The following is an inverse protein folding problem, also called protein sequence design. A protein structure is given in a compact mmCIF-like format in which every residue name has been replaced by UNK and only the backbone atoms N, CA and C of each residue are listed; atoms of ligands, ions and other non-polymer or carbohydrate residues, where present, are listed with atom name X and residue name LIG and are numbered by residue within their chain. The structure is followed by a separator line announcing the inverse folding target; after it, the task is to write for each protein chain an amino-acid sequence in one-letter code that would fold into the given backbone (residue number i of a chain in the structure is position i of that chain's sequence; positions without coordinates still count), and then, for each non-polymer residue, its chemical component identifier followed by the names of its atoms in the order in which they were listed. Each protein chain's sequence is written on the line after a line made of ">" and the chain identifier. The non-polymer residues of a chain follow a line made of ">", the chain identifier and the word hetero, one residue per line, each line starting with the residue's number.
data_IF_597487963047
#
_entry.id   IF_597487963047
#
_cell.length_a   1.000
_cell.length_b   1.000
_cell.length_c   1.000
_cell.angle_alpha   90.00
_cell.angle_beta   90.00
_cell.angle_gamma   90.00
#
_symmetry.space_group_name_H-M   'P 1'
#
loop_
_entity.id
_entity.type
_entity.pdbx_description
1 polymer ?
#
# COMPACT_ATOMS: atom_id res chain seq x y z
N UNK A 1 -11.66 -6.42 -23.51
CA UNK A 1 -10.53 -7.79 -22.64
C UNK A 1 -9.68 -7.65 -23.03
N UNK A 2 -9.16 -7.85 -24.24
CA UNK A 2 -7.68 -8.45 -24.59
C UNK A 2 -6.25 -7.10 -24.71
N UNK A 3 -6.93 -5.71 -24.47
CA UNK A 3 -5.84 -4.69 -23.44
C UNK A 3 -6.21 -4.63 -22.12
N UNK A 4 -7.15 -4.48 -21.46
CA UNK A 4 -7.42 -4.92 -20.01
C UNK A 4 -6.11 -5.84 -19.49
N UNK A 5 -5.83 -6.81 -20.06
CA UNK A 5 -5.26 -7.91 -19.86
C UNK A 5 -4.05 -7.56 -19.89
N UNK A 6 -3.70 -7.14 -21.03
CA UNK A 6 -2.69 -6.52 -21.72
C UNK A 6 -1.88 -5.23 -20.73
N UNK A 7 -3.35 -4.52 -20.45
CA UNK A 7 -2.55 -3.27 -19.26
C UNK A 7 -2.45 -3.76 -17.68
N UNK A 8 -2.70 -5.35 -17.32
CA UNK A 8 -2.45 -5.80 -15.73
C UNK A 8 -0.74 -6.52 -16.48
N UNK A 9 -0.67 -7.25 -17.05
CA UNK A 9 0.25 -7.63 -17.32
C UNK A 9 1.52 -6.38 -17.45
N UNK A 10 1.70 -5.46 -17.85
CA UNK A 10 2.78 -4.92 -18.06
C UNK A 10 2.75 -4.30 -16.94
N UNK A 11 1.84 -4.03 -16.62
CA UNK A 11 1.97 -3.76 -15.02
C UNK A 11 2.92 -4.25 -13.83
N UNK A 12 2.20 -5.23 -13.77
CA UNK A 12 2.81 -6.77 -13.10
C UNK A 12 4.44 -6.65 -13.66
N UNK A 13 4.74 -7.07 -15.04
CA UNK A 13 6.45 -7.24 -15.08
C UNK A 13 6.81 -5.71 -14.98
N UNK A 14 6.34 -4.93 -14.55
CA UNK A 14 7.10 -3.56 -14.10
C UNK A 14 6.91 -3.40 -12.50
N UNK A 15 6.04 -3.64 -12.12
CA UNK A 15 6.17 -3.22 -10.15
C UNK A 15 6.72 -4.35 -10.05
N UNK A 16 6.69 -6.07 -10.26
CA UNK A 16 7.45 -7.10 -9.40
C UNK A 16 8.84 -6.67 -9.56
N UNK A 17 9.87 -5.88 -10.64
CA UNK A 17 10.91 -6.41 -10.68
C UNK A 17 11.56 -4.60 -10.21
N UNK A 18 10.65 -3.70 -10.11
CA UNK A 18 10.82 -2.29 -9.89
C UNK A 18 10.71 -2.47 -8.11
N UNK A 19 9.71 -3.02 -7.51
CA UNK A 19 10.05 -3.33 -6.23
C UNK A 19 10.80 -3.83 -5.81
N UNK A 20 11.65 -5.27 -6.38
CA UNK A 20 12.36 -6.32 -5.76
C UNK A 20 13.88 -5.26 -5.81
N UNK A 21 14.24 -4.57 -6.91
CA UNK A 21 15.32 -3.77 -7.22
C UNK A 21 15.41 -2.50 -6.35
N UNK A 22 14.37 -1.54 -5.61
CA UNK A 22 14.51 -0.79 -4.87
C UNK A 22 14.40 -1.32 -3.72
N UNK A 23 14.10 -2.56 -3.00
CA UNK A 23 13.92 -3.16 -2.12
C UNK A 23 15.49 -3.64 -1.49
N UNK A 24 16.34 -3.95 -2.53
CA UNK A 24 17.36 -4.59 -2.94
C UNK A 24 18.37 -3.59 -2.38
N UNK A 25 17.87 -2.65 -3.05
CA UNK A 25 19.07 -0.93 -3.45
C UNK A 25 19.13 -0.62 -1.18
N UNK A 26 17.33 -0.91 -1.14
CA UNK A 26 17.70 0.01 0.96
C UNK A 26 18.39 -0.98 1.40
N UNK A 27 18.24 -2.35 1.07
CA UNK A 27 18.49 -3.71 2.19
C UNK A 27 20.05 -3.60 2.13
N UNK A 28 20.51 -3.58 0.95
CA UNK A 28 22.33 -2.54 0.93
C UNK A 28 22.53 -1.82 1.83
N UNK A 29 22.25 -1.11 1.38
CA UNK A 29 22.69 0.33 1.84
C UNK A 29 22.48 -0.27 3.37
N UNK A 30 21.55 -0.72 3.89
CA UNK A 30 20.75 -1.41 5.60
C UNK A 30 21.87 -1.75 6.15
N UNK A 31 22.79 -3.31 5.12
CA UNK A 31 23.95 -3.66 5.64
C UNK A 31 24.98 -2.79 5.55
N UNK A 32 25.58 -1.99 4.79
CA UNK A 32 26.60 -0.81 4.72
C UNK A 32 26.70 0.18 5.60
N UNK A 33 25.58 0.68 5.81
CA UNK A 33 25.45 1.76 6.68
C UNK A 33 24.11 1.72 8.05
N UNK A 34 25.06 0.93 8.93
CA UNK A 34 23.92 0.66 10.11
C UNK A 34 23.39 2.07 11.12
N UNK A 35 24.00 3.12 10.71
CA UNK A 35 24.03 4.47 11.68
C UNK A 35 23.16 5.33 10.78
N UNK A 36 22.78 5.25 9.38
CA UNK A 36 21.97 5.38 8.08
C UNK A 36 20.53 5.13 8.05
N UNK A 37 19.93 4.34 9.28
CA UNK A 37 19.13 3.44 8.83
C UNK A 37 17.68 3.89 9.61
N UNK A 38 17.30 4.70 9.28
CA UNK A 38 16.42 6.02 9.74
C UNK A 38 14.77 5.05 9.68
N UNK A 39 13.78 4.99 10.64
CA UNK A 39 12.79 4.39 10.94
C UNK A 39 11.75 5.00 10.01
N UNK A 40 12.16 5.92 8.87
CA UNK A 40 11.54 5.82 7.33
C UNK A 40 11.74 5.11 6.73
N UNK A 41 13.17 4.71 6.29
CA UNK A 41 13.36 3.82 5.54
C UNK A 41 13.03 2.47 6.14
N UNK A 42 12.84 2.32 6.72
CA UNK A 42 12.48 0.74 7.56
C UNK A 42 10.90 0.45 7.62
N UNK A 43 10.31 1.61 7.41
CA UNK A 43 8.73 1.02 7.23
C UNK A 43 8.16 1.26 5.48
N UNK A 44 9.40 1.94 4.98
CA UNK A 44 9.26 2.15 3.53
C UNK A 44 9.81 1.08 3.12
N UNK A 45 10.92 0.03 3.84
CA UNK A 45 11.18 -1.06 3.20
C UNK A 45 10.61 -2.37 3.25
N UNK A 46 9.78 -2.35 4.71
CA UNK A 46 8.43 -3.36 5.30
C UNK A 46 7.67 -3.70 3.97
N UNK A 47 7.82 -1.98 3.68
CA UNK A 47 6.21 -1.97 2.33
C UNK A 47 6.56 -2.58 1.35
N UNK A 48 7.96 -2.22 0.56
CA UNK A 48 8.21 -2.47 -0.79
C UNK A 48 8.75 -3.70 -0.46
N UNK A 49 8.83 -4.24 0.33
CA UNK A 49 9.26 -6.26 0.71
C UNK A 49 8.13 -6.76 0.39
N UNK A 50 6.84 -6.86 1.11
CA UNK A 50 5.71 -7.17 0.78
C UNK A 50 4.63 -6.91 -0.25
N UNK A 51 5.12 -5.71 -1.05
CA UNK A 51 4.70 -5.83 -2.49
C UNK A 51 4.49 -6.86 -3.45
N UNK A 52 5.96 -7.32 -3.25
CA UNK A 52 6.35 -8.46 -4.79
C UNK A 52 5.24 -9.80 -4.24
N UNK A 53 5.25 -10.24 -3.59
CA UNK A 53 4.93 -11.93 -3.09
C UNK A 53 3.38 -11.44 -3.54
N UNK A 54 2.58 -10.72 -2.98
CA UNK A 54 1.44 -10.24 -2.93
C UNK A 54 1.15 -9.62 -4.79
N UNK A 55 1.66 -9.02 -5.31
CA UNK A 55 1.72 -8.97 -6.83
C UNK A 55 1.79 -10.03 -7.46
N UNK A 56 2.51 -11.20 -7.20
CA UNK A 56 3.15 -12.51 -7.75
C UNK A 56 1.68 -13.29 -7.43
N UNK A 57 0.72 -13.55 -6.20
CA UNK A 57 -0.01 -14.09 -5.79
C UNK A 57 -1.52 -13.58 -6.68
N UNK A 58 -1.64 -11.94 -6.69
CA UNK A 58 -2.64 -11.35 -7.83
C UNK A 58 -2.21 -12.03 -9.66
N UNK A 59 -0.79 -12.10 -10.00
CA UNK A 59 -0.80 -12.19 -11.23
C UNK A 59 -1.36 -13.66 -11.45
N UNK A 60 -0.26 -14.76 -10.32
CA UNK A 60 -1.17 -16.48 -10.75
C UNK A 60 -2.78 -16.16 -10.68
N UNK A 61 -3.31 -15.81 -9.57
CA UNK A 61 -4.94 -15.85 -9.38
C UNK A 61 -5.64 -15.23 -11.13
N UNK A 62 -4.48 -14.16 -11.56
CA UNK A 62 -5.23 -13.99 -13.01
C UNK A 62 -4.69 -14.38 -13.78
N UNK A 63 -3.73 -15.10 -14.23
CA UNK A 63 -3.34 -15.93 -14.96
C UNK A 63 -4.23 -17.16 -14.86
N UNK A 64 -4.28 -17.86 -14.09
CA UNK A 64 -5.45 -18.95 -13.80
C UNK A 64 -6.62 -18.37 -14.35
N UNK A 65 -7.27 -17.59 -14.21
CA UNK A 65 -8.78 -17.02 -14.67
C UNK A 65 -8.98 -16.89 -15.97
N UNK A 66 -7.51 -16.20 -16.67
CA UNK A 66 -7.24 -16.14 -18.30
C UNK A 66 -7.10 -17.36 -19.09
N UNK A 67 -6.49 -18.45 -18.42
CA UNK A 67 -6.86 -19.68 -19.61
C UNK A 67 -7.76 -20.82 -19.33
N UNK A 68 -8.29 -20.96 -20.44
CA UNK A 68 -10.03 -21.68 -20.17
C UNK A 68 -9.33 -23.14 -19.95
N UNK A 69 -8.52 -23.94 -20.40
CA UNK A 69 -8.11 -25.35 -19.72
C UNK A 69 -7.75 -25.67 -18.38
N UNK A 70 -6.89 -24.34 -17.86
CA UNK A 70 -6.38 -24.16 -16.16
C UNK A 70 -7.77 -23.79 -15.12
N UNK A 71 -8.54 -23.01 -15.88
CA UNK A 71 -9.48 -22.65 -15.38
C UNK A 71 -10.75 -23.92 -15.47
N UNK A 72 -10.83 -24.29 -16.13
CA UNK A 72 -12.12 -25.89 -16.25
C UNK A 72 -11.38 -26.98 -15.50
N UNK A 73 -10.34 -27.02 -15.16
CA UNK A 73 -10.09 -27.90 -14.27
C UNK A 73 -10.14 -27.41 -13.07
N UNK A 74 -9.78 -26.52 -12.40
CA UNK A 74 -10.42 -25.67 -11.23
C UNK A 74 -11.60 -25.44 -10.96
N UNK A 75 -12.80 -25.41 -11.82
CA UNK A 75 -14.01 -24.69 -12.05
C UNK A 75 -14.84 -26.17 -11.57
N UNK A 76 -14.74 -27.14 -11.80
CA UNK A 76 -15.19 -28.37 -11.37
C UNK A 76 -15.17 -28.57 -9.73
N UNK A 77 -14.13 -28.02 -9.16
CA UNK A 77 -13.88 -28.29 -7.88
C UNK A 77 -14.38 -27.03 -6.42
N UNK A 78 -14.50 -25.67 -7.01
CA UNK A 78 -14.53 -24.79 -5.80
C UNK A 78 -14.89 -23.48 -6.31
N UNK A 79 -15.40 -22.68 -7.62
CA UNK A 79 -15.13 -21.88 -8.01
C UNK A 79 -15.38 -20.67 -7.16
N UNK A 80 -16.78 -20.59 -6.25
CA UNK A 80 -17.66 -19.87 -5.86
C UNK A 80 -16.13 -18.90 -4.34
N UNK A 81 -15.27 -20.37 -3.88
CA UNK A 81 -14.56 -20.22 -2.93
C UNK A 81 -13.36 -19.67 -3.91
N UNK A 82 -12.51 -20.12 -4.54
CA UNK A 82 -11.52 -19.52 -5.11
C UNK A 82 -11.45 -17.92 -5.74
N UNK A 83 -12.57 -17.44 -6.47
CA UNK A 83 -12.90 -16.63 -6.40
C UNK A 83 -12.98 -15.32 -5.21
N UNK A 84 -13.61 -15.72 -4.57
CA UNK A 84 -13.72 -15.30 -2.86
C UNK A 84 -12.33 -14.98 -2.79
N UNK A 85 -11.70 -15.88 -2.06
CA UNK A 85 -10.22 -16.06 -1.75
C UNK A 85 -9.40 -14.49 -2.28
N UNK A 86 -9.30 -14.87 -3.58
CA UNK A 86 -8.58 -13.13 -4.73
C UNK A 86 -9.13 -12.11 -4.14
N UNK A 87 -10.33 -12.03 -3.73
CA UNK A 87 -11.05 -10.61 -3.32
C UNK A 87 -10.57 -10.28 -1.57
N UNK A 88 -10.31 -11.77 -0.56
CA UNK A 88 -9.83 -11.67 -0.11
C UNK A 88 -7.93 -10.93 0.38
N UNK A 89 -7.67 -11.98 -0.32
CA UNK A 89 -6.09 -11.17 -0.45
C UNK A 89 -5.82 -9.83 -1.10
N UNK A 90 -6.84 -9.66 -1.84
CA UNK A 90 -6.62 -8.07 -2.40
C UNK A 90 -7.13 -7.10 -1.63
N UNK A 91 -8.40 -7.61 -0.18
CA UNK A 91 -8.41 -6.30 0.86
C UNK A 91 -7.46 -6.58 2.11
N UNK A 92 -7.09 -8.07 2.08
CA UNK A 92 -5.94 -7.81 3.47
C UNK A 92 -4.43 -7.15 3.15
N UNK A 93 -3.93 -7.03 1.34
CA UNK A 93 -3.04 -6.36 0.95
C UNK A 93 -2.76 -5.21 0.78
N UNK A 94 -4.39 -4.39 0.56
CA UNK A 94 -4.86 -3.35 0.91
C UNK A 94 -4.84 -2.93 2.19
N UNK A 95 -5.69 -3.47 3.33
CA UNK A 95 -5.13 -2.98 4.89
C UNK A 95 -4.16 -2.83 4.83
N UNK A 96 -2.80 -4.09 4.77
CA UNK A 96 -1.48 -3.67 4.93
C UNK A 96 -0.90 -2.45 4.13
N UNK A 97 -1.31 -2.06 3.35
CA UNK A 97 -1.15 -0.84 2.77
C UNK A 97 -1.49 0.51 3.65
N UNK A 98 -2.57 0.45 4.18
CA UNK A 98 -2.92 1.52 4.08
C UNK A 98 -2.54 1.69 6.18
N UNK A 99 -2.23 0.65 6.59
CA UNK A 99 -1.62 0.33 7.98
C UNK A 99 -0.08 1.09 7.69
N UNK A 100 0.55 0.51 6.55
CA UNK A 100 2.34 1.24 6.29
C UNK A 100 1.77 2.85 5.83
N UNK A 101 1.07 3.28 5.21
CA UNK A 101 1.33 4.70 5.24
C UNK A 101 0.72 5.08 6.31
N UNK A 102 -0.54 5.22 7.72
CA UNK A 102 -0.36 5.88 8.63
C UNK A 102 0.89 5.47 9.69
N UNK A 103 1.53 4.35 9.37
CA UNK A 103 2.99 4.63 10.39
C UNK A 103 3.83 5.24 9.88
N UNK A 104 4.19 5.48 8.52
CA UNK A 104 4.82 6.18 8.06
C UNK A 104 4.61 7.51 7.96
N UNK A 105 3.08 8.26 7.70
CA UNK A 105 2.23 9.70 8.54
C UNK A 105 3.18 10.08 9.64
N UNK A 106 2.40 8.91 10.66
CA UNK A 106 3.00 9.09 12.45
C UNK A 106 4.70 9.22 12.51
N UNK A 107 4.92 8.67 12.14
CA UNK A 107 6.91 9.32 12.05
C UNK A 107 7.20 10.53 11.89
N UNK A 108 6.31 11.04 10.70
CA UNK A 108 6.91 11.96 9.70
C UNK A 108 6.53 13.27 10.80
N UNK A 109 5.34 13.14 11.85
CA UNK A 109 4.55 13.74 12.36
C UNK A 109 5.86 13.79 13.68
N UNK A 110 6.41 12.65 14.01
CA UNK A 110 6.76 12.69 15.10
C UNK A 110 8.51 13.74 15.04
N UNK A 111 8.88 13.31 13.56
CA UNK A 111 9.96 14.02 13.22
C UNK A 111 9.78 14.99 13.13
N UNK A 112 8.99 15.54 12.24
CA UNK A 112 8.74 16.94 12.16
C UNK A 112 8.38 17.78 12.74
N UNK A 113 7.22 17.67 13.80
CA UNK A 113 6.32 18.60 14.47
C UNK A 113 6.83 18.48 16.04
N UNK A 114 7.18 17.26 16.55
CA UNK A 114 7.26 16.78 18.23
C UNK A 114 9.34 16.95 18.32
N UNK A 115 9.65 17.85 19.10
CA UNK A 115 10.97 18.18 19.32
C UNK A 115 11.12 17.24 20.67
N UNK A 116 10.41 16.38 21.30
CA UNK A 116 9.79 15.52 22.23
C UNK A 116 11.36 14.48 22.45
N UNK A 117 12.62 15.30 23.36
CA UNK A 117 14.02 14.00 22.55
C UNK A 117 13.76 12.57 23.15
N UNK A 118 12.90 12.81 24.15
CA UNK A 118 12.57 10.97 24.71
C UNK A 118 11.10 9.78 24.19
N UNK A 119 9.92 10.92 23.47
CA UNK A 119 9.16 10.18 22.50
C UNK A 119 10.16 9.82 20.85
N UNK A 120 10.70 10.58 20.36
CA UNK A 120 11.78 10.31 18.90
C UNK A 120 12.91 9.12 19.51
N UNK A 121 13.66 9.06 20.44
CA UNK A 121 14.83 8.62 21.32
C UNK A 121 14.02 7.01 21.29
N UNK A 122 12.44 7.03 21.70
CA UNK A 122 12.08 5.65 22.42
C UNK A 122 11.86 5.19 20.81
N UNK A 123 11.18 6.12 19.84
CA UNK A 123 11.07 5.82 18.42
C UNK A 123 12.17 5.37 17.40
N UNK A 124 13.49 5.43 18.22
CA UNK A 124 14.43 5.64 16.99
C UNK A 124 15.19 4.34 18.01
N UNK A 125 14.74 4.14 18.99
CA UNK A 125 15.36 2.54 19.92
C UNK A 125 15.01 1.37 19.81
N UNK A 126 13.60 1.40 19.41
CA UNK A 126 12.43 0.17 19.72
C UNK A 126 11.61 0.19 18.25
N UNK A 127 12.12 0.21 17.09
CA UNK A 127 11.16 1.05 16.15
C UNK A 127 10.92 -0.25 15.04
N UNK A 128 11.75 -0.84 15.08
CA UNK A 128 12.05 -1.56 13.53
C UNK A 128 11.42 -3.03 13.52
N UNK A 129 11.30 -3.23 14.94
CA UNK A 129 10.36 -4.46 15.92
C UNK A 129 9.28 -4.46 15.58
N UNK A 130 8.57 -3.34 16.27
CA UNK A 130 7.20 -3.20 16.69
C UNK A 130 6.78 -2.70 15.31
N UNK A 131 7.18 -1.70 14.06
CA UNK A 131 6.90 -1.41 12.81
C UNK A 131 6.30 -2.82 12.01
N UNK A 132 7.49 -3.45 12.21
CA UNK A 132 7.15 -4.93 11.44
C UNK A 132 6.01 -5.51 12.10
N UNK A 133 5.88 -5.76 13.29
CA UNK A 133 4.71 -6.57 14.19
C UNK A 133 3.18 -5.81 13.94
N UNK A 134 3.31 -4.52 14.12
CA UNK A 134 2.20 -3.37 13.84
C UNK A 134 1.57 -3.17 12.27
N UNK A 135 2.85 -3.72 11.12
CA UNK A 135 2.42 -4.16 9.75
C UNK A 135 1.66 -5.50 9.53
N UNK A 136 1.97 -6.86 10.55
CA UNK A 136 1.75 -7.57 10.41
C UNK A 136 0.69 -8.39 11.27
N UNK A 137 0.17 -7.86 12.31
CA UNK A 137 -0.80 -7.63 13.14
C UNK A 137 -2.16 -6.95 12.87
N UNK A 138 -1.90 -6.27 12.13
CA UNK A 138 -2.87 -5.66 11.81
C UNK A 138 -4.05 -5.82 10.47
N UNK A 139 -3.93 -6.38 9.14
CA UNK A 139 -4.20 -7.04 8.53
C UNK A 139 -4.54 -8.60 8.84
N UNK A 140 -3.95 -9.19 9.98
CA UNK A 140 -4.72 -10.54 10.78
C UNK A 140 -5.79 -9.97 11.57
N UNK A 141 -5.62 -8.81 11.97
CA UNK A 141 -6.76 -8.36 12.80
C UNK A 141 -7.90 -7.92 12.22
N UNK A 142 -7.90 -7.26 10.75
CA UNK A 142 -9.28 -7.44 9.97
C UNK A 142 -9.85 -8.31 9.10
N UNK A 143 -8.65 -9.27 9.29
CA UNK A 143 -9.05 -10.47 8.41
C UNK A 143 -9.78 -11.24 9.54
N UNK A 144 -9.65 -11.36 10.96
CA UNK A 144 -10.09 -12.01 11.80
C UNK A 144 -11.70 -11.11 12.04
N UNK A 145 -11.79 -10.16 11.96
CA UNK A 145 -12.89 -9.16 11.75
C UNK A 145 -13.82 -9.32 10.50
N UNK A 146 -13.10 -9.56 9.21
CA UNK A 146 -14.09 -10.14 8.00
C UNK A 146 -14.57 -11.68 8.51
N UNK A 147 -13.71 -12.58 8.99
CA UNK A 147 -14.39 -14.11 9.34
C UNK A 147 -15.59 -14.38 10.41
N UNK A 148 -15.19 -13.10 11.14
CA UNK A 148 -16.50 -12.96 11.98
C UNK A 148 -17.54 -12.47 11.91
N UNK A 149 -17.71 -11.56 10.63
CA UNK A 149 -19.01 -10.84 10.46
C UNK A 149 -19.04 -11.67 9.24
N UNK A 150 -18.29 -12.47 8.53
CA UNK A 150 -19.23 -13.55 7.25
C UNK A 150 -19.58 -14.84 8.01
N UNK A 151 -19.32 -14.91 9.10
CA UNK A 151 -20.07 -16.45 9.86
C UNK A 151 -20.82 -15.56 10.61
N UNK A 152 -21.23 -14.28 10.90
CA UNK A 152 -22.86 -13.97 11.64
C UNK A 152 -23.88 -13.65 10.39
N UNK A 153 -23.45 -13.35 9.44
CA UNK A 153 -23.68 -13.09 8.31
C UNK A 153 -24.75 -14.52 7.35
N UNK A 154 -23.64 -15.02 7.51
CA UNK A 154 -24.10 -16.18 6.61
C UNK A 154 -24.85 -17.47 7.82
N UNK A 155 -24.89 -17.35 8.95
CA UNK A 155 -26.59 -17.69 9.59
C UNK A 155 -27.71 -17.12 9.66
N UNK A 156 -27.50 -15.90 8.92
CA UNK A 156 -28.82 -15.02 8.88
C UNK A 156 -29.85 -15.05 7.22
N UNK A 157 -29.19 -15.72 6.52
CA UNK A 157 -29.40 -15.83 4.99
C UNK A 157 -29.44 -17.52 4.48
N UNK A 158 -30.49 -17.40 4.08
CA UNK A 158 -30.63 -19.24 3.76
C UNK A 158 -30.30 -19.54 2.15
N UNK A 159 -29.78 -18.37 1.40
CA UNK A 159 -29.56 -18.59 -0.11
C UNK A 159 -27.75 -18.33 -0.38
N UNK A 160 -27.20 -19.12 -0.99
CA UNK A 160 -25.69 -19.05 -0.71
C UNK A 160 -25.09 -17.92 -2.23
N UNK A 161 -26.34 -17.31 -3.32
CA UNK A 161 -25.59 -16.60 -4.02
C UNK A 161 -25.72 -15.34 -3.51
N UNK A 162 -26.61 -15.07 -2.53
CA UNK A 162 -27.15 -13.53 -1.97
C UNK A 162 -26.02 -13.35 -1.14
N UNK A 163 -25.60 -14.56 -0.85
CA UNK A 163 -24.41 -14.10 0.59
C UNK A 163 -22.96 -13.66 0.06
N UNK A 164 -22.78 -14.77 -1.03
CA UNK A 164 -21.59 -14.30 -1.67
C UNK A 164 -21.53 -12.81 -2.00
N UNK A 165 -22.54 -11.95 -2.46
CA UNK A 165 -22.39 -10.19 -3.36
C UNK A 165 -22.63 -9.80 -1.53
N UNK A 166 -23.28 -10.30 -0.72
CA UNK A 166 -23.60 -8.99 0.57
C UNK A 166 -22.13 -9.43 1.28
N UNK A 167 -21.50 -10.25 1.21
CA UNK A 167 -19.83 -10.25 1.99
C UNK A 167 -19.42 -9.39 1.10
N UNK A 168 -18.57 -9.50 -0.28
CA UNK A 168 -18.20 -8.66 -1.03
C UNK A 168 -18.55 -6.85 -0.82
N UNK A 169 -20.13 -6.87 -0.79
CA UNK A 169 -20.74 -5.49 -0.39
C UNK A 169 -19.45 -4.82 0.94
N UNK A 170 -19.97 -5.87 1.62
CA UNK A 170 -19.24 -5.35 3.28
C UNK A 170 -17.84 -5.37 3.56
N UNK A 171 -17.09 -6.20 2.57
CA UNK A 171 -15.71 -5.99 2.93
C UNK A 171 -15.43 -4.53 1.97
N UNK A 172 -15.68 -4.14 0.91
CA UNK A 172 -15.81 -3.35 -0.01
C UNK A 172 -16.19 -1.75 1.27
N UNK A 173 -17.32 -2.06 1.80
CA UNK A 173 -17.41 -0.60 2.42
C UNK A 173 -16.82 -0.37 3.47
N UNK A 174 -16.43 -1.62 3.82
CA UNK A 174 -15.46 -1.50 5.20
C UNK A 174 -13.43 -0.96 4.43
N UNK A 175 -13.20 -1.45 3.38
CA UNK A 175 -12.20 -1.13 2.76
C UNK A 175 -12.62 0.81 2.43
N UNK A 176 -13.41 0.85 1.90
CA UNK A 176 -13.25 2.57 1.71
C UNK A 176 -13.52 3.40 2.91
N UNK A 177 -14.36 2.69 3.78
CA UNK A 177 -14.37 3.63 5.47
C UNK A 177 -12.81 3.93 5.97
N UNK A 178 -12.11 2.50 5.87
CA UNK A 178 -10.90 2.81 6.29
C UNK A 178 -9.75 3.30 5.77
N UNK A 179 -9.76 3.36 3.79
CA UNK A 179 -9.02 3.90 2.88
C UNK A 179 -9.60 5.63 3.36
N UNK A 180 -10.79 6.04 3.65
CA UNK A 180 -11.13 7.57 4.02
C UNK A 180 -11.32 8.04 4.82
N UNK A 181 -10.87 7.27 6.31
CA UNK A 181 -10.47 7.21 7.64
C UNK A 181 -8.75 7.71 7.48
N UNK A 182 -8.47 6.22 7.02
CA UNK A 182 -6.42 6.71 6.60
C UNK A 182 -5.96 8.11 5.91
N UNK A 183 -6.93 8.55 4.49
CA UNK A 183 -6.98 9.88 4.12
C UNK A 183 -6.78 10.88 4.78
N UNK A 184 -8.09 11.23 5.99
CA UNK A 184 -8.68 12.41 6.82
C UNK A 184 -7.21 12.58 7.38
N UNK A 185 -6.74 11.41 8.83
CA UNK A 185 -5.94 11.19 9.35
C UNK A 185 -4.43 11.33 8.75
N UNK A 186 -3.69 11.10 7.18
CA UNK A 186 -3.11 11.87 7.17
C UNK A 186 -3.13 12.68 6.71
N UNK A 187 -3.76 13.57 6.08
CA UNK A 187 -4.03 14.84 5.27
C UNK A 187 -3.89 15.92 6.30
N UNK A 188 -4.85 15.59 7.17
CA UNK A 188 -4.34 16.56 8.48
C UNK A 188 -3.12 16.11 9.16
N UNK A 189 -2.25 15.43 9.00
CA UNK A 189 -0.93 15.41 9.95
C UNK A 189 0.22 16.10 8.81
N UNK A 190 -0.11 15.75 7.42
CA UNK A 190 0.47 15.93 6.60
C UNK A 190 0.63 17.93 6.28
N UNK A 191 -0.65 18.13 6.79
CA UNK A 191 -1.15 19.80 6.84
C UNK A 191 -0.58 20.10 7.81
N UNK A 192 -0.07 19.93 9.00
CA UNK A 192 0.62 20.07 9.91
C UNK A 192 1.82 20.07 10.30
N UNK A 193 2.34 18.97 9.41
CA UNK A 193 3.67 19.03 9.11
C UNK A 193 4.65 19.73 7.99
N UNK A 194 3.85 20.13 7.18
CA UNK A 194 3.91 21.32 5.78
C UNK A 194 3.90 23.03 6.98
N UNK A 195 2.76 22.81 7.79
CA UNK A 195 2.50 24.84 8.69
C UNK A 195 3.73 24.76 9.30
N UNK A 196 4.26 23.63 10.07
CA UNK A 196 5.50 23.80 11.10
C UNK A 196 6.48 24.10 10.14
N UNK A 197 6.85 23.38 9.09
CA UNK A 197 8.05 23.14 8.33
C UNK A 197 8.38 24.96 7.50
N UNK A 198 7.22 24.98 6.75
CA UNK A 198 6.94 27.18 6.58
C UNK A 198 7.47 27.70 7.37
N UNK A 199 7.54 27.45 8.78
CA UNK A 199 7.73 28.45 9.70
C UNK A 199 9.20 27.98 10.14
N UNK A 200 9.34 27.33 10.15
CA UNK A 200 10.83 26.66 10.77
C UNK A 200 11.85 27.29 9.05
N UNK A 201 11.51 27.03 8.01
CA UNK A 201 12.25 27.67 7.31
C UNK A 201 12.30 28.60 7.00
N UNK A 202 11.19 29.92 7.41
CA UNK A 202 11.37 31.27 7.18
C UNK A 202 12.54 32.07 8.24
N UNK A 203 12.47 31.27 9.55
CA UNK A 203 13.69 31.80 10.46
C UNK A 203 15.25 31.11 10.33
N UNK A 204 14.90 30.38 9.65
CA UNK A 204 16.63 29.07 9.49
C UNK A 204 17.79 29.74 8.98
N UNK A 205 19.00 29.74 9.48
CA UNK A 205 20.18 30.06 8.29
C UNK A 205 20.49 29.09 7.49
N UNK A 206 21.11 29.32 6.26
CA UNK A 206 21.44 28.50 4.78
C UNK A 206 21.70 27.08 5.05
N UNK A 207 22.34 26.65 6.53
CA UNK A 207 23.04 25.45 6.30
C UNK A 207 21.34 24.21 7.00
N UNK A 208 21.11 24.97 7.96
CA UNK A 208 19.63 24.10 8.27
C UNK A 208 18.31 24.00 7.42
N UNK A 209 18.34 25.45 6.38
CA UNK A 209 17.70 25.14 5.17
C UNK A 209 17.73 24.06 4.26
N UNK A 210 18.87 23.57 4.07
CA UNK A 210 18.88 22.24 3.03
C UNK A 210 18.60 21.56 4.06
N UNK A 211 19.16 20.71 5.51
CA UNK A 211 18.42 19.82 5.95
C UNK A 211 16.95 19.61 6.33
N UNK A 212 16.72 20.58 6.11
CA UNK A 212 14.86 20.83 6.06
C UNK A 212 14.18 21.28 4.69
N UNK A 213 14.52 21.53 3.38
CA UNK A 213 14.73 20.71 2.55
C UNK A 213 14.75 19.03 2.16
N UNK A 214 15.46 18.35 2.85
CA UNK A 214 16.09 17.12 2.68
C UNK A 214 14.32 16.27 3.28
N UNK A 215 14.34 16.89 4.66
CA UNK A 215 12.69 15.99 5.18
C UNK A 215 11.68 16.81 4.48
N UNK A 216 11.58 17.74 4.47
CA UNK A 216 10.31 18.43 3.40
C UNK A 216 10.29 17.12 2.04
N UNK A 217 11.62 16.88 1.02
CA UNK A 217 11.22 16.13 0.22
C UNK A 217 10.77 14.97 0.27
N UNK A 218 11.14 14.02 1.81
CA UNK A 218 10.48 12.88 2.20
C UNK A 218 9.40 12.73 2.74
N UNK A 219 8.68 13.82 3.04
CA UNK A 219 7.64 13.98 3.28
C UNK A 219 6.64 14.34 2.73
N UNK A 220 7.04 14.97 1.55
CA UNK A 220 6.61 15.02 0.22
C UNK A 220 5.95 13.52 -0.68
N UNK A 221 7.13 13.00 -0.12
CA UNK A 221 7.12 11.43 -1.09
C UNK A 221 5.55 10.62 -0.37
N UNK A 222 6.02 10.36 1.18
CA UNK A 222 4.79 10.05 1.98
C UNK A 222 3.44 10.92 1.40
N UNK A 223 2.89 12.01 1.43
CA UNK A 223 2.23 12.23 0.65
C UNK A 223 1.90 12.19 -0.59
N UNK A 224 2.67 12.34 -1.33
CA UNK A 224 2.41 11.53 -2.83
C UNK A 224 0.90 10.19 -2.84
N UNK A 225 2.02 9.40 -1.70
CA UNK A 225 0.85 7.60 -1.76
C UNK A 225 -0.36 8.21 -0.98
N UNK A 226 -0.43 9.34 -0.08
CA UNK A 226 -1.77 10.02 0.26
C UNK A 226 -2.72 10.13 -0.69
N UNK A 227 -2.12 10.78 -1.91
CA UNK A 227 -3.04 11.43 -2.79
C UNK A 227 -3.38 10.61 -4.08
N UNK A 228 -2.58 9.17 -3.79
CA UNK A 228 -2.47 7.98 -4.74
C UNK A 228 -3.67 7.19 -4.35
N UNK A 229 -3.96 7.17 -2.56
CA UNK A 229 -5.21 6.72 -1.75
C UNK A 229 -6.49 7.50 -2.02
N UNK A 230 -6.39 8.92 -2.26
CA UNK A 230 -7.90 9.79 -2.78
C UNK A 230 -8.10 9.13 -3.81
N UNK A 231 -7.34 8.68 -5.04
CA UNK A 231 -7.84 8.61 -6.47
C UNK A 231 -8.30 7.32 -6.60
N UNK A 232 -8.37 6.39 -5.62
CA UNK A 232 -8.33 4.94 -5.20
C UNK A 232 -9.79 5.07 -4.19
N UNK A 233 -9.87 5.51 -3.28
CA UNK A 233 -11.27 6.14 -2.48
C UNK A 233 -12.30 6.52 -2.86
N UNK A 234 -11.76 7.37 -4.13
CA UNK A 234 -13.17 7.79 -4.71
C UNK A 234 -13.89 6.76 -5.50
N UNK A 235 -12.87 5.91 -6.48
CA UNK A 235 -13.31 4.75 -7.01
C UNK A 235 -13.93 3.43 -6.13
N UNK A 236 -13.76 3.24 -5.03
CA UNK A 236 -14.31 2.91 -3.94
C UNK A 236 -15.47 3.03 -3.52
N UNK A 237 -15.74 4.56 -2.97
CA UNK A 237 -17.00 4.99 -3.13
C UNK A 237 -17.49 5.13 -4.65
N UNK A 238 -17.27 5.55 -5.50
CA UNK A 238 -18.21 5.22 -6.52
C UNK A 238 -18.65 3.82 -6.89
N UNK A 239 -18.26 2.60 -6.25
CA UNK A 239 -18.98 1.53 -6.49
C UNK A 239 -19.80 0.92 -5.31
N UNK A 240 -19.60 1.67 -4.29
CA UNK A 240 -20.20 1.34 -2.89
C UNK A 240 -21.40 2.18 -2.69
N UNK A 241 -21.37 3.67 -3.64
CA UNK A 241 -22.78 4.68 -3.51
C UNK A 241 -23.51 5.17 -4.67
N UNK A 242 -22.96 4.35 -5.27
CA UNK A 242 -23.13 4.30 -7.19
C UNK A 242 -24.29 3.37 -7.64
N UNK A 243 -24.96 4.21 -8.50
CA UNK A 243 -26.44 3.71 -8.77
C UNK A 243 -25.99 2.64 -10.11
N UNK A 244 -25.86 1.68 -9.65
CA UNK A 244 -25.84 1.14 -10.86
C UNK A 244 -27.13 -0.15 -11.29
N UNK A 245 -27.25 0.29 -12.85
CA UNK A 245 -28.87 -0.23 -13.50
C UNK A 245 -28.40 -1.78 -13.29
N UNK A 246 -27.54 -2.63 -12.85
CA UNK A 246 -27.82 -3.77 -13.10
C UNK A 246 -26.27 -4.48 -12.03
N UNK A 247 -26.92 -6.00 -11.77
CA UNK A 247 -25.58 -6.78 -10.74
C UNK A 247 -24.14 -6.71 -11.22
N UNK A 248 -24.59 -6.99 -12.74
CA UNK A 248 -23.51 -7.27 -13.70
C UNK A 248 -22.19 -6.00 -13.70
N UNK A 249 -23.10 -4.69 -14.05
CA UNK A 249 -21.89 -3.84 -14.08
C UNK A 249 -21.30 -3.62 -12.65
N UNK A 250 -21.86 -3.90 -11.77
CA UNK A 250 -21.00 -4.00 -10.20
C UNK A 250 -19.91 -4.54 -10.56
N UNK A 251 -20.23 -6.15 -10.76
CA UNK A 251 -19.46 -6.94 -11.04
C UNK A 251 -18.10 -6.51 -12.01
N UNK A 252 -18.43 -5.85 -12.94
CA UNK A 252 -17.18 -5.61 -13.99
C UNK A 252 -16.60 -4.46 -13.61
N UNK A 253 -16.97 -3.53 -13.09
CA UNK A 253 -16.22 -2.59 -11.84
C UNK A 253 -15.18 -3.07 -11.01
N UNK A 254 -16.06 -4.48 -10.17
CA UNK A 254 -14.66 -4.87 -9.14
C UNK A 254 -13.31 -5.48 -9.46
N UNK A 255 -13.56 -5.50 -10.98
CA UNK A 255 -12.19 -6.57 -11.56
C UNK A 255 -11.11 -5.29 -11.87
N UNK A 256 -11.73 -3.85 -11.54
CA UNK A 256 -10.37 -3.17 -11.95
C UNK A 256 -9.84 -2.41 -10.40
N UNK A 257 -10.28 -2.95 -9.41
CA UNK A 257 -9.44 -3.09 -7.89
C UNK A 257 -8.27 -3.90 -7.96
N UNK A 258 -7.75 -4.85 -8.77
CA UNK A 258 -6.03 -5.20 -9.64
C UNK A 258 -5.54 -4.35 -9.67
N UNK A 259 -6.01 -3.53 -10.49
CA UNK A 259 -5.31 -2.48 -11.33
C UNK A 259 -4.99 -1.53 -10.53
N UNK A 260 -6.11 -1.12 -10.33
CA UNK A 260 -5.67 0.15 -8.74
C UNK A 260 -4.71 -0.33 -7.65
N UNK A 261 -4.34 -1.57 -7.30
CA UNK A 261 -3.92 -2.45 -6.29
C UNK A 261 -2.37 -2.24 -7.11
N UNK A 262 -2.20 -2.65 -8.19
CA UNK A 262 -0.96 -2.66 -9.21
C UNK A 262 -0.07 -0.99 -9.73
N UNK A 263 -1.25 -0.03 -9.45
CA UNK A 263 -0.73 0.93 -9.64
C UNK A 263 -0.16 1.86 -8.68
N UNK A 264 -0.75 1.30 -7.18
CA UNK A 264 -0.53 2.20 -5.82
C UNK A 264 0.78 1.44 -5.65
N UNK A 265 0.67 0.17 -6.29
CA UNK A 265 2.02 -0.66 -5.83
C UNK A 265 3.12 -0.17 -6.38
N UNK A 266 2.94 0.34 -7.84
CA UNK A 266 4.23 0.65 -8.72
C UNK A 266 4.61 2.39 -8.31
N UNK A 267 3.56 2.96 -7.73
CA UNK A 267 3.78 4.13 -7.08
C UNK A 267 4.98 4.39 -5.93
N UNK A 268 5.33 3.57 -5.40
CA UNK A 268 5.58 3.14 -4.09
C UNK A 268 7.19 3.61 -4.79
N UNK A 269 8.29 2.63 -5.55
CA UNK A 269 9.61 2.48 -5.65
C UNK A 269 9.42 3.73 -6.71
N UNK A 270 8.47 4.18 -7.39
CA UNK A 270 8.80 5.52 -8.54
C UNK A 270 8.81 6.38 -7.80
N UNK A 271 7.72 6.64 -6.16
CA UNK A 271 8.36 7.69 -5.69
C UNK A 271 9.54 7.98 -4.71
N UNK A 272 10.15 6.71 -4.45
CA UNK A 272 11.38 7.14 -4.05
C UNK A 272 12.40 7.19 -4.80
N UNK A 273 12.22 6.78 -6.21
CA UNK A 273 13.27 6.95 -6.95
C UNK A 273 13.42 8.53 -7.14
N UNK A 274 12.24 9.45 -7.53
CA UNK A 274 11.93 10.79 -7.72
C UNK A 274 12.41 11.55 -6.58
N UNK A 275 12.06 11.43 -5.73
CA UNK A 275 11.51 12.02 -4.35
C UNK A 275 12.75 11.73 -3.33
N UNK A 276 13.97 10.73 -3.26
CA UNK A 276 15.14 10.59 -2.74
C UNK A 276 16.12 10.41 -3.22
N UNK A 277 17.02 11.32 -2.93
CA UNK A 277 18.23 11.65 -3.73
C UNK A 277 19.09 10.51 -3.42
N UNK A 278 19.07 9.92 -2.12
CA UNK A 278 20.18 9.07 -1.11
C UNK A 278 19.81 7.73 -2.29
N UNK A 279 18.78 6.97 -2.85
CA UNK A 279 18.09 6.41 -3.12
C UNK A 279 18.39 6.26 -4.73
N UNK A 280 18.35 7.43 -5.79
CA UNK A 280 19.23 7.98 -6.79
C UNK A 280 20.55 7.39 -6.87
N UNK A 281 21.36 8.00 -5.82
CA UNK A 281 23.19 7.89 -5.77
C UNK A 281 23.31 6.54 -5.65
N UNK A 282 22.68 5.62 -4.48
CA UNK A 282 22.71 3.99 -4.48
C UNK A 282 22.51 3.31 -5.70
N UNK A 283 21.55 3.60 -6.33
CA UNK A 283 21.23 3.03 -7.68
C UNK A 283 22.15 3.33 -8.87
N UNK A 284 22.70 4.74 -8.82
CA UNK A 284 23.88 4.91 -10.15
C UNK A 284 25.14 4.39 -9.48
N UNK A 285 25.34 4.14 -8.15
CA UNK A 285 26.45 3.23 -7.59
C UNK A 285 26.60 1.74 -7.78
N UNK A 286 25.08 1.18 -8.06
CA UNK A 286 24.91 0.06 -8.38
C UNK A 286 25.40 -0.10 -10.24
N UNK A 287 24.70 0.94 -10.38
CA UNK A 287 24.86 0.85 -12.48
C UNK A 287 26.61 1.01 -12.64
N UNK A 288 27.36 1.77 -12.19
CA UNK A 288 28.61 2.26 -12.04
C UNK A 288 29.41 0.74 -11.57
N UNK A 289 29.04 -0.09 -11.24
CA UNK A 289 29.80 -1.31 -10.33
C UNK A 289 29.06 -2.47 -11.72
N UNK A 290 28.74 -2.44 -12.09
CA UNK A 290 28.22 -3.58 -13.46
C UNK A 290 29.16 -3.34 -14.39
N UNK A 291 30.11 -2.03 -14.76
CA UNK A 291 30.83 -1.67 -15.71
C UNK A 291 32.12 -2.22 -15.45
N UNK A 292 32.40 -2.59 -14.38
CA UNK A 292 33.55 -2.98 -13.72
C UNK A 292 33.96 -4.27 -13.58
#
# INVERSE_FOLDING_TARGET
>A
MQLFNLIIVIFCAMAIPLNFIIAFVIFRERIRNKSRDSYFRSSFFDLLLLDPPVLLIFFIFYVIKAEPPISEFLFNSSWDQTAGWSYYCLYLALYWKITGILLITLQRLCACCYTYADFTKFLDAHPKTLSCLCLLISPLLTGILWFVVTKLLGKCSQSYSNVSQLIVTHALTLAAVLITACIVVSGSAYGRIYTVMRRMMSGSGIGESIAMRAQLRMSLQGFAQVCALCFIDVYFLIVVFGAFPSSEDVEAMRKFYHVFYFLLSALNPISLIILSDKTREALCCLSKRRKK
#
